data_IF_161290750300
#
_entry.id   IF_161290750300
#
_cell.length_a   1.000
_cell.length_b   1.000
_cell.length_c   1.000
_cell.angle_alpha   90.00
_cell.angle_beta   90.00
_cell.angle_gamma   90.00
#
_symmetry.space_group_name_H-M   'P 1'
#
loop_
_entity.id
_entity.type
_entity.pdbx_description
1 polymer ?
#
# COMPACT_ATOMS: atom_id res chain seq x y z
N UNK A 1 28.51 8.39 2.30
CA UNK A 1 27.29 8.46 1.37
C UNK A 1 27.14 7.00 0.65
N UNK A 2 26.06 6.54 1.49
CA UNK A 2 24.83 5.33 0.91
C UNK A 2 25.69 4.93 -0.63
N UNK A 3 25.58 4.49 -0.78
CA UNK A 3 25.23 4.19 -2.55
C UNK A 3 24.07 3.85 -3.04
N UNK A 4 24.06 4.23 -4.43
CA UNK A 4 22.65 3.86 -5.30
C UNK A 4 21.97 2.59 -5.12
N UNK A 5 22.85 1.45 -4.70
CA UNK A 5 22.60 0.37 -4.43
C UNK A 5 21.85 0.10 -2.95
N UNK A 6 22.43 0.82 -1.71
CA UNK A 6 21.77 0.44 -0.65
C UNK A 6 20.55 1.47 -0.59
N UNK A 7 20.49 2.66 -1.11
CA UNK A 7 19.51 3.36 -1.31
C UNK A 7 17.99 2.70 -1.97
N UNK A 8 18.49 1.74 -3.00
CA UNK A 8 17.52 1.01 -4.06
C UNK A 8 16.95 -0.06 -2.90
N UNK A 9 18.07 -0.52 -1.92
CA UNK A 9 17.68 -1.91 -1.43
C UNK A 9 16.84 -1.53 -0.16
N UNK A 10 17.38 -0.46 0.49
CA UNK A 10 16.41 0.30 1.41
C UNK A 10 14.50 0.44 1.79
N UNK A 11 14.76 0.41 -0.09
CA UNK A 11 13.13 0.96 -0.04
C UNK A 11 12.16 0.08 -0.41
N UNK A 12 10.60 -0.16 0.07
CA UNK A 12 9.76 -0.77 0.10
C UNK A 12 8.54 0.63 -0.69
N UNK A 13 7.85 0.17 -1.60
CA UNK A 13 6.71 1.14 -2.21
C UNK A 13 5.74 -0.11 -2.84
N UNK A 14 4.32 -0.09 -1.58
CA UNK A 14 3.24 -0.86 -1.71
C UNK A 14 1.97 0.22 -2.01
N UNK A 15 1.09 -0.85 -2.52
CA UNK A 15 0.09 0.19 -2.34
C UNK A 15 -1.14 -1.28 -1.22
N UNK A 16 -1.93 -0.62 -0.96
CA UNK A 16 -3.09 -1.15 0.21
C UNK A 16 -4.42 -1.48 -0.64
N UNK A 17 -4.68 -2.43 -1.05
CA UNK A 17 -5.79 -2.65 -1.58
C UNK A 17 -7.31 -3.19 -0.98
N UNK A 18 -8.29 -3.02 -1.21
CA UNK A 18 -9.55 -3.95 0.03
C UNK A 18 -10.43 -3.93 -1.21
N UNK A 19 -11.54 -4.51 -1.11
CA UNK A 19 -13.35 -3.88 -0.69
C UNK A 19 -13.42 -2.46 0.21
N UNK A 20 -14.73 -1.99 -0.06
CA UNK A 20 -15.02 -0.98 0.79
C UNK A 20 -14.99 -1.32 1.88
N UNK A 21 -14.72 -0.93 3.54
CA UNK A 21 -15.13 -1.37 4.57
C UNK A 21 -14.14 -2.02 5.33
N UNK A 22 -12.97 -3.34 4.50
CA UNK A 22 -12.55 -4.03 4.72
C UNK A 22 -11.18 -3.51 6.04
N UNK A 23 -11.09 -2.30 6.16
CA UNK A 23 -10.17 -2.02 6.80
C UNK A 23 -8.90 -0.96 6.40
N UNK A 24 -8.79 -0.80 4.99
CA UNK A 24 -7.69 -0.55 4.44
C UNK A 24 -6.84 0.97 5.49
N UNK A 25 -8.24 1.86 5.28
CA UNK A 25 -7.31 3.28 6.43
C UNK A 25 -7.49 2.74 7.41
N UNK A 26 -7.80 2.12 8.61
CA UNK A 26 -7.33 1.63 9.56
C UNK A 26 -6.16 1.04 9.36
N UNK A 27 -5.50 0.13 8.88
CA UNK A 27 -4.45 -0.82 8.54
C UNK A 27 -3.39 0.20 8.34
N UNK A 28 -3.51 1.22 7.12
CA UNK A 28 -2.69 2.31 6.65
C UNK A 28 -2.30 3.23 8.03
N UNK A 29 -3.36 3.59 8.90
CA UNK A 29 -3.08 4.75 10.51
C UNK A 29 -1.95 3.77 11.11
N UNK A 30 -1.94 2.84 11.43
CA UNK A 30 -1.48 1.94 12.26
C UNK A 30 -0.15 1.62 11.84
N UNK A 31 0.14 1.24 9.98
CA UNK A 31 1.50 1.47 9.84
C UNK A 31 2.44 2.78 10.04
N UNK A 32 1.89 4.13 9.64
CA UNK A 32 2.06 5.15 10.38
C UNK A 32 2.33 5.41 11.51
N UNK A 33 1.65 4.81 12.80
CA UNK A 33 2.26 4.97 13.81
C UNK A 33 3.29 4.61 14.05
N UNK A 34 3.53 3.06 13.39
CA UNK A 34 5.09 2.34 13.40
C UNK A 34 6.05 3.30 12.80
N UNK A 35 5.70 3.51 11.93
CA UNK A 35 6.53 4.67 11.69
C UNK A 35 7.31 5.76 12.31
N UNK A 36 6.81 6.35 13.64
CA UNK A 36 6.96 7.03 13.83
C UNK A 36 6.30 8.50 13.82
N UNK A 37 5.27 8.43 12.48
CA UNK A 37 4.48 9.12 12.07
C UNK A 37 3.08 9.27 12.98
N UNK A 38 3.80 9.32 14.55
CA UNK A 38 2.67 10.03 15.81
C UNK A 38 1.39 10.55 15.80
N UNK A 39 1.55 12.14 15.00
CA UNK A 39 0.91 13.04 14.41
C UNK A 39 -0.11 12.48 13.06
N UNK A 40 0.19 11.12 12.53
CA UNK A 40 -1.10 10.79 11.45
C UNK A 40 -2.01 9.94 11.74
N UNK A 41 -1.65 9.43 12.91
CA UNK A 41 -2.58 8.20 13.58
C UNK A 41 -4.03 8.84 13.99
N UNK A 42 -3.71 9.89 14.70
CA UNK A 42 -4.78 10.32 15.65
C UNK A 42 -6.13 11.06 14.94
N UNK A 43 -5.38 11.25 13.57
CA UNK A 43 -6.45 12.55 12.44
C UNK A 43 -7.69 11.66 12.14
N UNK A 44 -7.56 10.36 12.13
CA UNK A 44 -9.34 10.09 11.76
C UNK A 44 -9.89 9.20 12.39
N UNK A 45 -9.75 8.93 14.15
CA UNK A 45 -9.99 8.42 14.69
C UNK A 45 -11.03 9.02 15.42
N UNK A 46 -11.04 10.55 15.14
CA UNK A 46 -11.17 11.50 16.37
C UNK A 46 -12.78 12.03 16.10
N UNK A 47 -13.76 11.62 16.79
CA UNK A 47 -15.55 11.93 16.34
C UNK A 47 -15.30 13.06 18.43
N UNK A 48 -14.25 12.99 18.59
CA UNK A 48 -15.08 13.91 20.10
C UNK A 48 -13.31 15.11 20.55
N UNK A 49 -12.76 15.52 19.77
CA UNK A 49 -11.75 16.69 19.72
C UNK A 49 -12.11 18.02 18.80
N UNK A 50 -12.96 18.74 19.05
CA UNK A 50 -13.01 19.77 18.23
C UNK A 50 -11.31 20.31 18.31
N UNK A 51 -10.52 20.37 17.72
CA UNK A 51 -9.40 21.65 17.13
C UNK A 51 -8.68 20.91 16.23
N UNK A 52 -8.44 21.68 15.12
CA UNK A 52 -7.49 21.61 13.69
C UNK A 52 -6.82 20.59 13.40
N UNK A 53 -7.66 19.27 12.71
CA UNK A 53 -7.26 18.78 11.65
C UNK A 53 -6.14 19.29 10.15
N UNK A 54 -5.57 19.20 10.56
CA UNK A 54 -4.25 19.48 9.38
C UNK A 54 -4.25 18.71 7.80
N UNK A 55 -5.68 19.06 7.27
CA UNK A 55 -5.67 19.46 6.03
C UNK A 55 -7.31 19.17 5.50
N UNK A 56 -7.83 20.02 4.62
CA UNK A 56 -9.32 20.07 4.06
C UNK A 56 -9.84 18.82 3.58
N UNK A 57 -9.03 18.05 2.97
CA UNK A 57 -9.06 16.75 2.72
C UNK A 57 -9.70 15.64 3.54
N UNK A 58 -8.86 15.71 4.17
CA UNK A 58 -9.58 14.62 5.76
C UNK A 58 -10.87 15.06 6.24
N UNK A 59 -11.05 16.15 6.00
CA UNK A 59 -12.23 16.44 6.03
C UNK A 59 -13.82 16.40 5.29
N UNK A 60 -13.32 16.24 3.72
CA UNK A 60 -14.74 16.01 2.73
C UNK A 60 -14.52 13.96 3.01
N UNK A 61 -13.46 13.81 3.04
CA UNK A 61 -13.59 12.05 2.89
C UNK A 61 -14.42 11.71 4.44
N UNK A 62 -14.12 12.16 5.40
CA UNK A 62 -14.87 12.61 6.57
C UNK A 62 -16.57 12.64 6.40
N UNK A 63 -16.94 13.83 5.40
CA UNK A 63 -18.20 13.74 5.25
C UNK A 63 -18.89 12.96 4.00
N UNK A 64 -17.95 12.68 3.21
CA UNK A 64 -18.76 11.47 2.69
C UNK A 64 -18.42 9.91 3.05
N UNK A 65 -17.63 9.97 4.46
CA UNK A 65 -17.89 8.43 4.68
C UNK A 65 -16.92 7.52 3.46
N UNK A 66 -16.22 8.05 2.87
CA UNK A 66 -15.29 7.14 1.78
C UNK A 66 -14.27 7.69 1.32
N UNK A 67 -12.83 7.01 1.16
CA UNK A 67 -11.80 7.70 1.12
C UNK A 67 -12.06 7.88 -0.92
N UNK A 68 -11.71 9.19 -0.86
CA UNK A 68 -11.77 10.05 -2.33
C UNK A 68 -10.67 10.02 -2.92
N UNK A 69 -9.41 10.27 -2.68
CA UNK A 69 -7.67 10.49 -3.20
C UNK A 69 -6.84 9.35 -2.87
N UNK A 70 -6.03 9.04 -3.82
CA UNK A 70 -4.77 7.83 -3.48
C UNK A 70 -4.06 9.01 -2.93
N UNK A 71 -3.37 9.04 -1.84
CA UNK A 71 -2.56 9.68 -1.24
C UNK A 71 -1.04 8.65 -1.44
N UNK A 72 -0.03 9.42 -1.03
CA UNK A 72 1.46 8.96 -1.17
C UNK A 72 1.68 9.40 0.25
N UNK A 73 2.32 8.47 0.72
CA UNK A 73 2.60 8.42 2.51
C UNK A 73 4.01 8.02 2.79
N UNK A 74 4.93 8.47 2.67
CA UNK A 74 6.55 7.89 3.34
C UNK A 74 6.77 7.68 4.81
N UNK A 75 7.92 6.96 5.40
CA UNK A 75 7.91 6.71 6.66
C UNK A 75 9.05 6.01 6.70
N UNK A 76 9.89 6.31 7.87
CA UNK A 76 10.82 5.23 8.15
C UNK A 76 10.85 4.22 9.09
N UNK A 77 11.35 2.99 8.94
CA UNK A 77 10.56 1.82 9.43
C UNK A 77 12.42 0.78 9.59
N UNK A 78 12.99 0.72 10.91
CA UNK A 78 14.23 0.62 10.94
C UNK A 78 15.45 1.34 10.29
N UNK A 79 16.01 0.28 8.88
CA UNK A 79 17.06 1.15 8.21
C UNK A 79 16.20 1.15 7.47
N UNK A 80 14.91 0.84 6.87
CA UNK A 80 14.50 0.72 5.85
C UNK A 80 13.15 1.85 4.93
N UNK A 81 13.17 2.25 4.21
CA UNK A 81 12.26 3.79 3.59
C UNK A 81 10.88 3.18 3.41
N UNK A 82 9.82 3.42 3.62
CA UNK A 82 8.49 2.80 3.05
C UNK A 82 7.92 3.82 2.55
N UNK A 83 6.89 3.51 1.45
CA UNK A 83 5.97 4.43 0.85
C UNK A 83 5.05 3.80 0.47
N UNK A 84 3.72 4.13 0.92
CA UNK A 84 2.48 3.80 0.83
C UNK A 84 1.75 4.51 -0.40
N UNK A 85 1.53 3.77 -1.01
CA UNK A 85 0.62 4.92 -2.21
C UNK A 85 -1.19 4.21 -2.04
N UNK A 86 -1.52 4.67 -1.01
CA UNK A 86 -3.36 4.29 -0.44
C UNK A 86 -4.50 4.56 -1.54
N UNK A 87 -5.19 3.97 -2.29
CA UNK A 87 -5.79 3.66 -3.11
C UNK A 87 -7.00 3.86 -2.42
N UNK A 88 -7.96 4.47 -3.35
CA UNK A 88 -9.61 4.94 -3.13
C UNK A 88 -10.01 3.15 -3.09
N UNK A 89 -11.19 3.17 -2.11
CA UNK A 89 -12.01 1.93 -2.24
C UNK A 89 -13.17 1.60 -3.24
N UNK A 90 -13.72 3.03 -3.07
CA UNK A 90 -15.08 2.77 -3.83
C UNK A 90 -14.61 2.53 -5.53
N UNK A 91 -15.85 1.72 -6.37
CA UNK A 91 -16.00 1.49 -7.21
C UNK A 91 -15.87 2.86 -8.03
N UNK A 92 -16.05 3.69 -7.86
CA UNK A 92 -15.86 5.39 -8.60
C UNK A 92 -14.79 5.50 -8.62
N UNK A 93 -14.05 5.32 -7.83
CA UNK A 93 -12.33 5.67 -8.11
C UNK A 93 -11.73 4.40 -8.63
N UNK A 94 -11.78 3.53 -9.43
CA UNK A 94 -11.22 2.43 -9.98
C UNK A 94 -10.12 2.63 -11.16
N UNK A 95 -10.19 3.74 -11.63
CA UNK A 95 -9.07 4.29 -13.10
C UNK A 95 -8.13 4.72 -12.10
N UNK A 96 -8.01 5.47 -10.62
CA UNK A 96 -6.89 5.93 -10.37
C UNK A 96 -6.15 4.89 -9.11
N UNK A 97 -7.05 4.11 -8.50
CA UNK A 97 -6.65 3.04 -7.76
C UNK A 97 -6.04 1.30 -9.22
N UNK A 98 -6.23 1.56 -10.20
CA UNK A 98 -5.05 0.72 -10.96
C UNK A 98 -4.04 1.48 -11.35
N UNK A 99 -3.93 3.03 -11.69
CA UNK A 99 -3.14 3.62 -12.04
C UNK A 99 -1.95 3.67 -10.87
N UNK A 100 -2.84 3.69 -9.61
CA UNK A 100 -1.54 3.72 -8.83
C UNK A 100 -1.09 2.51 -8.58
N UNK A 101 -1.78 1.19 -9.02
CA UNK A 101 -1.13 -0.19 -8.96
C UNK A 101 0.38 -0.30 -9.99
N UNK A 102 0.03 0.52 -10.91
CA UNK A 102 1.12 0.81 -11.59
C UNK A 102 2.60 1.36 -10.88
N UNK A 103 2.78 2.16 -9.90
CA UNK A 103 3.70 2.85 -8.93
C UNK A 103 3.99 2.32 -8.12
N UNK A 104 3.77 0.97 -7.69
CA UNK A 104 4.05 -0.10 -7.01
C UNK A 104 4.91 -1.16 -7.18
N UNK A 105 5.81 -1.69 -6.48
CA UNK A 105 6.89 -2.70 -5.96
C UNK A 105 5.57 -4.13 -5.84
N UNK A 106 4.56 -4.03 -4.78
CA UNK A 106 4.10 -5.32 -4.37
C UNK A 106 3.13 -4.41 -3.63
N UNK A 107 1.95 -5.61 -3.25
CA UNK A 107 0.51 -4.79 -2.72
C UNK A 107 0.46 -5.72 -1.55
N UNK A 108 -0.36 -5.33 -0.45
CA UNK A 108 -0.90 -6.14 0.72
C UNK A 108 -2.73 -5.71 0.18
N UNK A 109 -3.55 -6.90 0.42
CA UNK A 109 -4.81 -6.88 -0.02
C UNK A 109 -5.26 -7.04 1.28
N UNK A 110 -6.55 -6.26 1.93
CA UNK A 110 -7.19 -6.30 3.12
C UNK A 110 -8.28 -7.13 2.61
N UNK A 111 -8.68 -8.21 4.16
CA UNK A 111 -9.89 -9.13 3.54
C UNK A 111 -10.47 -8.73 5.09
N UNK A 112 -12.06 -8.94 5.19
CA UNK A 112 -12.78 -8.62 6.29
C UNK A 112 -12.88 -10.50 6.45
N UNK A 113 -12.35 -10.89 7.44
CA UNK A 113 -12.55 -12.50 8.26
C UNK A 113 -14.00 -12.85 7.83
N UNK A 114 -15.01 -11.30 8.43
CA UNK A 114 -16.35 -12.17 8.93
C UNK A 114 -17.02 -12.41 6.85
N UNK A 115 -16.62 -11.72 6.01
CA UNK A 115 -17.41 -11.59 4.63
C UNK A 115 -16.20 -12.33 3.99
N UNK A 116 -14.81 -12.47 3.80
CA UNK A 116 -13.97 -13.69 2.70
C UNK A 116 -13.45 -12.45 1.40
N UNK A 117 -13.64 -13.08 0.61
CA UNK A 117 -13.50 -12.65 -0.63
C UNK A 117 -14.69 -11.54 -1.84
N UNK A 118 -14.70 -10.13 -1.45
CA UNK A 118 -15.64 -9.56 -1.98
C UNK A 118 -15.01 -9.27 -3.83
N UNK A 119 -16.12 -8.48 -4.17
CA UNK A 119 -15.80 -8.30 -5.61
C UNK A 119 -14.96 -7.54 -5.92
N UNK A 120 -14.88 -6.37 -5.38
CA UNK A 120 -13.27 -5.41 -5.47
C UNK A 120 -12.01 -6.00 -5.42
N UNK A 121 -12.10 -6.75 -4.79
CA UNK A 121 -10.84 -7.39 -4.01
C UNK A 121 -10.14 -8.41 -5.33
N UNK A 122 -11.23 -9.01 -5.71
CA UNK A 122 -11.30 -9.84 -7.30
C UNK A 122 -10.38 -9.30 -7.80
N UNK A 123 -11.52 -8.17 -9.06
CA UNK A 123 -10.67 -6.96 -9.67
C UNK A 123 -9.58 -6.59 -9.51
N UNK A 124 -9.29 -6.13 -8.61
CA UNK A 124 -8.09 -5.82 -7.99
C UNK A 124 -6.72 -6.79 -7.85
N UNK A 125 -6.91 -8.00 -7.42
CA UNK A 125 -6.09 -9.51 -8.17
C UNK A 125 -5.73 -9.82 -9.31
N UNK A 126 -6.76 -9.23 -9.85
CA UNK A 126 -6.61 -9.27 -11.60
C UNK A 126 -5.39 -8.53 -11.88
N UNK A 127 -5.65 -7.40 -11.54
CA UNK A 127 -4.62 -6.06 -12.06
C UNK A 127 -3.27 -6.67 -11.85
N UNK A 128 -3.13 -7.52 -10.44
CA UNK A 128 -1.61 -7.67 -9.40
C UNK A 128 -0.81 -8.00 -10.50
N UNK A 129 -2.44 -9.51 -10.81
CA UNK A 129 -1.81 -11.12 -11.31
C UNK A 129 -1.45 -10.52 -12.88
N UNK A 130 -2.18 -9.76 -13.62
CA UNK A 130 -1.68 -9.16 -15.11
C UNK A 130 -0.20 -8.64 -15.06
N UNK A 131 0.02 -8.20 -13.83
CA UNK A 131 1.54 -7.19 -13.71
C UNK A 131 2.63 -8.24 -12.90
N UNK A 132 2.15 -9.79 -13.12
CA UNK A 132 2.86 -10.49 -11.82
C UNK A 132 3.53 -9.73 -10.14
N UNK A 133 2.65 -8.95 -9.67
CA UNK A 133 3.01 -8.13 -8.73
C UNK A 133 3.01 -8.79 -7.42
N UNK A 134 3.80 -9.10 -6.67
CA UNK A 134 3.73 -9.80 -5.14
C UNK A 134 2.96 -8.53 -4.58
N UNK A 135 1.93 -10.49 -3.43
CA UNK A 135 0.56 -9.71 -2.75
C UNK A 135 0.91 -10.44 -1.53
N UNK A 136 0.84 -9.66 -0.49
CA UNK A 136 0.49 -10.19 0.63
C UNK A 136 -0.55 -9.99 1.10
N UNK A 137 -1.17 -11.22 1.67
CA UNK A 137 -3.20 -11.28 2.28
C UNK A 137 -2.90 -10.98 3.67
N UNK A 138 -3.78 -9.80 4.29
CA UNK A 138 -3.80 -9.20 5.70
C UNK A 138 -5.66 -9.64 5.78
N UNK A 139 -6.17 -10.22 6.52
CA UNK A 139 -7.03 -11.33 7.21
C UNK A 139 -7.30 -10.29 8.35
N UNK A 140 -8.47 -9.25 8.56
CA UNK A 140 -8.67 -8.09 9.34
C UNK A 140 -10.06 -8.57 10.24
N UNK A 141 -10.02 -7.86 11.27
CA UNK A 141 -11.50 -7.79 12.02
C UNK A 141 -11.85 -9.23 12.96
N UNK A 142 -10.25 -9.66 13.36
CA UNK A 142 -10.73 -11.10 14.54
C UNK A 142 -11.16 -10.46 15.41
N UNK A 143 -11.00 -9.08 16.01
CA UNK A 143 -11.93 -8.81 16.98
C UNK A 143 -13.33 -9.22 17.00
N UNK A 144 -13.59 -9.71 15.98
CA UNK A 144 -15.36 -9.86 15.10
C UNK A 144 -15.77 -11.23 15.47
N UNK A 145 -16.53 -11.69 15.65
CA UNK A 145 -17.34 -12.91 14.90
C UNK A 145 -17.26 -12.77 13.51
N UNK A 146 -16.32 -14.04 12.74
CA UNK A 146 -15.99 -14.65 11.51
C UNK A 146 -16.12 -15.62 11.28
N UNK A 147 -15.77 -16.29 9.67
CA UNK A 147 -15.56 -17.16 9.48
C UNK A 147 -14.51 -18.07 9.94
N UNK A 148 -14.32 -19.48 9.28
CA UNK A 148 -12.86 -19.94 9.96
C UNK A 148 -11.90 -19.67 9.45
N UNK A 149 -11.02 -19.69 9.71
CA UNK A 149 -9.10 -19.20 9.02
C UNK A 149 -9.09 -20.58 8.21
N UNK A 150 -9.24 -21.86 8.05
CA UNK A 150 -9.55 -22.36 7.03
C UNK A 150 -10.39 -22.40 5.93
N UNK A 151 -11.54 -22.19 6.06
CA UNK A 151 -12.23 -21.72 5.01
C UNK A 151 -12.26 -20.62 4.42
N UNK A 152 -11.35 -19.26 5.19
CA UNK A 152 -11.14 -18.36 4.62
C UNK A 152 -10.17 -18.72 3.56
N UNK A 153 -8.43 -19.27 3.89
CA UNK A 153 -7.47 -19.95 3.28
C UNK A 153 -8.18 -20.27 1.84
N UNK A 154 -9.18 -21.38 2.16
CA UNK A 154 -9.16 -21.91 0.73
C UNK A 154 -10.07 -21.45 -0.21
N UNK A 155 -10.93 -20.17 0.26
CA UNK A 155 -11.76 -19.35 -0.23
C UNK A 155 -10.42 -18.12 -1.34
N UNK A 156 -9.52 -17.57 -0.13
CA UNK A 156 -8.26 -16.47 -1.11
C UNK A 156 -8.14 -17.42 -1.54
N UNK A 157 -7.45 -18.73 -1.58
CA UNK A 157 -6.95 -19.80 -3.07
C UNK A 157 -7.93 -19.63 -4.34
N UNK A 158 -8.70 -20.16 -4.22
CA UNK A 158 -9.83 -20.25 -5.36
C UNK A 158 -10.26 -19.34 -6.26
N UNK A 159 -10.65 -18.30 -5.23
CA UNK A 159 -11.32 -16.55 -5.87
C UNK A 159 -10.26 -16.30 -6.28
N UNK A 160 -9.27 -15.64 -5.91
CA UNK A 160 -8.21 -15.02 -6.33
C UNK A 160 -6.99 -15.93 -7.28
N UNK A 161 -7.36 -16.82 -7.32
CA UNK A 161 -6.36 -17.58 -8.03
C UNK A 161 -4.72 -17.57 -7.85
N UNK A 162 -4.34 -17.97 -6.62
CA UNK A 162 -2.73 -17.57 -6.17
C UNK A 162 -2.68 -18.84 -5.05
N UNK A 163 -1.71 -19.13 -4.72
CA UNK A 163 -1.43 -20.25 -3.82
C UNK A 163 -1.22 -19.34 -2.70
N UNK A 164 -1.81 -19.82 -1.12
CA UNK A 164 -1.53 -19.09 0.20
C UNK A 164 -0.53 -19.87 1.13
N UNK A 165 0.00 -18.72 1.57
CA UNK A 165 1.20 -19.49 2.80
C UNK A 165 0.81 -18.61 4.23
N UNK A 166 -0.34 -19.58 5.33
CA UNK A 166 0.06 -18.87 6.59
C UNK A 166 1.15 -18.46 6.93
N UNK A 167 1.59 -17.22 7.18
CA UNK A 167 2.90 -16.46 7.76
C UNK A 167 2.46 -16.34 9.76
N UNK A 168 1.59 -16.26 9.63
CA UNK A 168 0.44 -16.03 11.14
C UNK A 168 -0.81 -16.84 11.52
N UNK A 169 -1.41 -17.24 12.48
CA UNK A 169 -2.21 -18.06 12.78
C UNK A 169 -3.19 -17.50 13.61
N UNK A 170 -4.29 -17.45 14.09
CA UNK A 170 -5.53 -16.38 14.99
C UNK A 170 -5.77 -17.67 15.79
N UNK A 171 -5.42 -17.49 16.94
CA UNK A 171 -6.11 -18.25 18.25
C UNK A 171 -7.43 -17.75 18.61
N UNK A 172 -8.00 -18.10 18.05
CA UNK A 172 -10.16 -18.36 18.11
C UNK A 172 -9.94 -16.65 17.43
N UNK A 173 -11.34 -16.24 17.25
CA UNK A 173 -12.04 -15.25 16.87
C UNK A 173 -13.08 -14.44 17.78
N UNK A 174 -13.50 -13.47 17.21
CA UNK A 174 -14.50 -12.26 17.84
C UNK A 174 -14.46 -12.54 19.70
N UNK A 175 -15.49 -12.98 20.02
CA UNK A 175 -15.05 -12.17 21.51
C UNK A 175 -14.29 -13.28 22.51
N UNK A 176 -13.59 -14.33 21.74
CA UNK A 176 -12.80 -15.42 22.14
C UNK A 176 -11.63 -15.30 21.93
N UNK A 177 -11.55 -14.11 20.95
CA UNK A 177 -10.35 -14.25 20.14
C UNK A 177 -8.70 -13.53 21.06
N UNK A 178 -7.50 -14.55 21.69
CA UNK A 178 -6.66 -14.23 22.58
C UNK A 178 -5.18 -14.11 22.05
N UNK A 179 -5.15 -14.02 20.59
CA UNK A 179 -4.12 -13.79 19.95
C UNK A 179 -3.49 -14.36 18.84
N UNK A 180 -2.38 -14.13 18.22
CA UNK A 180 -1.82 -14.78 16.79
C UNK A 180 -0.51 -15.50 16.92
N UNK A 181 -0.29 -16.53 16.45
CA UNK A 181 0.92 -17.23 16.34
C UNK A 181 1.31 -16.89 15.75
N UNK A 182 2.81 -15.88 15.08
CA UNK A 182 3.83 -15.93 14.63
C UNK A 182 4.24 -16.83 13.74
N UNK A 183 3.98 -17.50 12.62
CA UNK A 183 4.72 -18.72 12.02
C UNK A 183 6.15 -18.57 11.79
N UNK A 184 6.42 -17.16 11.31
CA UNK A 184 7.43 -16.57 10.51
C UNK A 184 8.60 -16.73 11.35
N UNK A 185 8.32 -15.96 12.77
CA UNK A 185 9.40 -15.67 13.69
C UNK A 185 9.41 -16.92 14.90
N UNK A 186 8.32 -17.68 14.58
CA UNK A 186 7.87 -18.77 15.85
C UNK A 186 7.73 -17.78 17.29
N UNK A 187 6.47 -16.84 17.37
CA UNK A 187 6.44 -16.61 18.46
C UNK A 187 5.00 -16.69 18.80
N UNK A 188 4.55 -15.87 20.23
CA UNK A 188 3.17 -15.81 20.44
C UNK A 188 2.79 -14.54 20.67
N UNK A 189 1.90 -13.90 19.99
CA UNK A 189 1.59 -12.59 20.11
C UNK A 189 0.46 -12.73 20.92
N UNK A 190 -0.08 -11.99 22.46
CA UNK A 190 -1.16 -12.12 23.14
C UNK A 190 -2.01 -10.99 23.19
N UNK A 191 -3.74 -11.17 22.74
CA UNK A 191 -4.42 -10.34 22.31
C UNK A 191 -5.12 -9.90 24.26
N UNK A 192 -4.36 -8.57 24.73
CA UNK A 192 -5.46 -8.16 25.80
C UNK A 192 -6.45 -7.04 25.70
N UNK A 193 -7.64 -6.92 25.48
CA UNK A 193 -8.41 -6.10 25.27
C UNK A 193 -8.58 -4.64 25.77
N UNK A 194 -7.31 -4.57 26.61
CA UNK A 194 -6.56 -3.48 27.16
C UNK A 194 -5.91 -1.87 26.26
N UNK A 195 -6.73 -0.89 26.36
CA UNK A 195 -6.41 0.02 25.20
C UNK A 195 -5.50 0.85 25.76
N UNK A 196 -4.51 0.60 26.86
CA UNK A 196 -3.80 1.02 27.47
C UNK A 196 -2.17 0.69 27.28
N UNK A 197 -2.24 -0.87 27.83
CA UNK A 197 -1.27 -1.59 27.91
C UNK A 197 -0.37 -2.07 26.24
N UNK A 198 0.86 -2.26 26.67
CA UNK A 198 1.71 -2.39 25.30
C UNK A 198 1.62 -3.91 25.36
N UNK A 199 1.02 -4.41 24.10
CA UNK A 199 1.06 -5.74 24.00
C UNK A 199 2.09 -7.07 24.50
N UNK A 200 1.67 -7.85 25.25
CA UNK A 200 2.48 -8.94 25.83
C UNK A 200 3.11 -9.56 24.73
N UNK A 201 3.98 -9.80 24.41
CA UNK A 201 4.71 -10.59 23.41
C UNK A 201 5.38 -11.73 24.05
N UNK A 202 5.28 -12.96 23.76
CA UNK A 202 5.87 -14.40 24.17
C UNK A 202 6.55 -14.76 23.41
N UNK A 203 8.13 -14.56 23.12
CA UNK A 203 9.18 -15.19 22.65
C UNK A 203 8.93 -16.76 23.35
N UNK A 204 8.69 -17.32 22.40
CA UNK A 204 8.72 -18.89 22.61
C UNK A 204 9.70 -20.01 21.23
N UNK A 205 10.33 -20.61 21.68
CA UNK A 205 11.09 -21.40 20.95
C UNK A 205 10.48 -22.69 19.96
N UNK A 206 9.60 -23.07 21.03
CA UNK A 206 8.74 -24.22 21.00
C UNK A 206 7.26 -24.42 20.80
N UNK A 207 6.14 -24.60 20.56
CA UNK A 207 5.05 -25.02 20.48
C UNK A 207 4.59 -25.58 21.82
N UNK A 208 5.61 -27.02 22.01
CA UNK A 208 4.97 -27.74 23.15
C UNK A 208 5.74 -26.80 24.73
N UNK A 209 6.05 -25.49 24.60
CA UNK A 209 6.52 -24.38 25.56
C UNK A 209 5.24 -24.45 26.73
N UNK A 210 5.43 -24.91 28.00
CA UNK A 210 3.85 -24.81 29.04
C UNK A 210 3.58 -23.58 29.01
N UNK A 211 4.39 -22.41 28.51
CA UNK A 211 4.02 -20.88 28.52
C UNK A 211 2.78 -20.79 27.52
N UNK A 212 2.70 -21.75 26.69
CA UNK A 212 1.65 -21.59 25.70
C UNK A 212 0.35 -21.62 26.57
N UNK A 213 -0.01 -23.07 27.05
CA UNK A 213 -0.85 -23.29 27.83
C UNK A 213 -1.70 -22.43 28.65
N UNK A 214 -0.23 -22.43 29.60
CA UNK A 214 -0.45 -20.95 30.53
C UNK A 214 -1.29 -19.36 30.34
N UNK A 215 -0.70 -19.22 28.97
CA UNK A 215 -1.37 -18.24 28.34
C UNK A 215 -2.55 -18.08 27.53
N UNK A 216 -2.32 -19.08 27.20
CA UNK A 216 -3.88 -19.25 25.92
C UNK A 216 -5.08 -20.16 26.55
N UNK A 217 -4.58 -21.23 27.97
CA UNK A 217 -5.18 -22.40 28.06
C UNK A 217 -4.87 -23.39 27.02
N UNK A 218 -5.38 -24.90 27.49
CA UNK A 218 -4.65 -26.00 27.68
C UNK A 218 -5.69 -26.68 26.10
N UNK A 219 -7.19 -26.26 26.49
CA UNK A 219 -8.00 -26.62 25.19
C UNK A 219 -7.43 -25.88 24.04
N UNK A 220 -7.31 -24.41 24.25
CA UNK A 220 -6.55 -23.04 22.78
C UNK A 220 -5.24 -23.76 22.37
N UNK A 221 -4.36 -24.24 23.42
CA UNK A 221 -3.00 -24.36 23.15
C UNK A 221 -3.02 -25.68 22.25
N UNK A 222 -3.85 -26.47 22.64
CA UNK A 222 -4.14 -27.70 21.85
C UNK A 222 -4.69 -27.55 20.44
N UNK A 223 -5.45 -27.00 20.36
CA UNK A 223 -6.31 -26.77 19.05
C UNK A 223 -4.95 -25.85 18.37
N UNK A 224 -4.49 -25.04 18.68
CA UNK A 224 -3.43 -24.44 17.93
C UNK A 224 -2.28 -25.14 17.72
N UNK A 225 -1.78 -26.50 17.85
CA UNK A 225 -0.91 -27.21 17.64
C UNK A 225 -1.37 -28.18 16.39
N UNK A 226 -2.75 -28.55 16.65
CA UNK A 226 -3.22 -29.27 15.72
C UNK A 226 -3.45 -28.24 14.28
N UNK A 227 -4.26 -27.27 14.44
CA UNK A 227 -4.50 -26.48 13.44
C UNK A 227 -2.90 -26.67 12.28
N UNK A 228 -1.80 -25.94 13.23
CA UNK A 228 -0.38 -25.72 12.80
C UNK A 228 0.22 -26.81 12.28
N UNK A 229 0.11 -28.30 12.52
CA UNK A 229 0.48 -29.45 12.30
C UNK A 229 -0.50 -29.48 10.56
N UNK A 230 -1.27 -29.52 10.59
CA UNK A 230 -2.49 -29.30 9.44
C UNK A 230 -2.04 -28.74 8.46
N UNK A 231 -1.23 -27.07 9.06
CA UNK A 231 -1.10 -25.93 7.99
C UNK A 231 0.53 -26.60 7.16
N UNK A 232 1.40 -27.60 7.78
CA UNK A 232 2.51 -27.66 8.11
C UNK A 232 2.44 -29.03 6.55
N UNK A 233 1.53 -30.08 6.84
CA UNK A 233 1.03 -30.88 6.52
C UNK A 233 0.52 -30.84 5.31
N UNK A 234 -0.32 -29.39 4.78
CA UNK A 234 -1.15 -28.96 3.61
C UNK A 234 -0.49 -27.73 2.76
N UNK A 235 0.12 -26.91 3.64
CA UNK A 235 0.76 -25.83 2.60
C UNK A 235 2.02 -26.19 2.48
N UNK A 236 2.71 -25.40 1.20
CA UNK A 236 3.81 -25.81 1.63
C UNK A 236 4.47 -24.68 2.15
N UNK A 237 5.72 -24.68 2.69
CA UNK A 237 6.69 -23.70 3.13
C UNK A 237 6.54 -22.51 2.17
N UNK A 238 7.30 -21.65 3.14
CA UNK A 238 7.02 -20.21 2.38
C UNK A 238 8.17 -19.68 1.27
N UNK A 239 7.79 -19.97 -0.31
CA UNK A 239 9.23 -19.88 -0.49
C UNK A 239 9.24 -18.20 -1.53
N UNK A 240 9.89 -17.25 -0.87
CA UNK A 240 10.02 -15.95 -1.26
C UNK A 240 10.24 -15.74 -2.57
N UNK A 241 10.75 -16.54 -3.54
CA UNK A 241 11.02 -16.53 -4.78
C UNK A 241 9.78 -16.98 -5.30
N UNK A 242 8.91 -17.90 -5.43
CA UNK A 242 7.29 -17.74 -5.68
C UNK A 242 6.44 -16.87 -5.47
N UNK A 243 6.68 -16.05 -3.90
CA UNK A 243 5.89 -14.72 -3.56
C UNK A 243 6.42 -13.72 -4.65
N UNK A 244 7.77 -13.27 -5.08
CA UNK A 244 8.14 -12.38 -5.70
C UNK A 244 7.94 -12.80 -7.49
N UNK A 245 7.13 -13.49 -7.74
CA UNK A 245 6.72 -13.98 -9.15
C UNK A 245 5.44 -13.58 -8.51
N UNK A 246 5.01 -13.40 -7.78
CA UNK A 246 3.08 -13.58 -7.65
C UNK A 246 2.50 -14.64 -7.63
N UNK A 247 3.11 -15.98 -7.33
CA UNK A 247 2.62 -17.38 -7.15
C UNK A 247 1.34 -17.51 -6.01
N UNK A 248 2.57 -17.45 -4.85
CA UNK A 248 2.23 -17.65 -3.22
C UNK A 248 2.39 -16.29 -2.85
N UNK A 249 0.82 -16.20 -2.21
CA UNK A 249 0.90 -15.11 -1.13
C UNK A 249 1.06 -15.20 0.36
N UNK A 250 1.61 -14.87 0.45
CA UNK A 250 1.97 -14.87 2.39
C UNK A 250 0.58 -14.54 3.08
N UNK A 251 -0.24 -14.99 4.27
CA UNK A 251 -1.53 -14.65 4.98
C UNK A 251 -0.99 -14.32 5.88
N UNK A 252 -1.57 -13.58 6.63
CA UNK A 252 -0.81 -12.61 7.99
C UNK A 252 -3.03 -12.38 8.31
N UNK A 253 -3.07 -12.49 9.85
CA UNK A 253 -4.24 -12.80 10.35
C UNK A 253 -3.99 -11.52 11.60
N UNK A 254 -5.22 -10.64 11.65
CA UNK A 254 -4.98 -9.72 12.63
C UNK A 254 -6.57 -9.22 12.83
N UNK A 255 -5.87 -8.20 13.92
CA UNK A 255 -7.30 -6.55 14.05
C UNK A 255 -6.37 -5.22 14.17
N UNK A 256 -6.85 -4.99 12.55
CA UNK A 256 -6.30 -3.06 12.62
C UNK A 256 -6.58 -2.08 13.35
N UNK A 257 -7.80 -2.37 13.83
CA UNK A 257 -8.41 -1.78 15.04
C UNK A 257 -7.71 -1.97 16.51
N UNK A 258 -7.44 -2.73 16.74
CA UNK A 258 -6.72 -2.83 18.13
C UNK A 258 -5.05 -3.11 18.03
N UNK A 259 -4.67 -2.66 16.16
CA UNK A 259 -2.88 -2.66 16.66
C UNK A 259 -2.35 -4.05 16.40
N UNK A 260 -3.68 -5.18 16.31
CA UNK A 260 -2.96 -6.37 16.57
C UNK A 260 -2.66 -7.13 15.19
N UNK A 261 -1.80 -7.88 15.21
CA UNK A 261 -1.12 -8.59 13.67
C UNK A 261 -0.35 -7.73 12.97
N UNK A 262 -0.41 -6.41 13.14
CA UNK A 262 0.26 -5.31 12.01
C UNK A 262 1.73 -4.72 12.01
N UNK A 263 2.30 -5.38 13.43
CA UNK A 263 3.62 -5.20 13.56
C UNK A 263 3.98 -6.71 13.12
N UNK A 264 3.86 -7.71 13.05
CA UNK A 264 4.25 -8.76 12.25
C UNK A 264 4.03 -8.64 11.10
N UNK A 265 3.21 -8.27 10.75
CA UNK A 265 2.75 -7.87 9.44
C UNK A 265 4.23 -7.21 8.93
N UNK A 266 4.22 -5.85 9.41
CA UNK A 266 5.73 -4.97 8.76
C UNK A 266 6.45 -5.28 8.53
N UNK A 267 6.63 -6.08 10.00
CA UNK A 267 8.47 -6.48 10.17
C UNK A 267 8.61 -7.91 9.34
N UNK A 268 7.50 -8.65 9.14
CA UNK A 268 7.76 -9.54 8.04
C UNK A 268 7.83 -8.98 6.90
N UNK A 269 6.68 -7.64 6.29
CA UNK A 269 6.75 -6.93 4.92
C UNK A 269 8.28 -6.51 4.70
N UNK A 270 8.97 -5.73 5.35
CA UNK A 270 10.13 -5.25 5.30
C UNK A 270 11.34 -6.61 4.61
N UNK A 271 11.19 -7.66 5.28
CA UNK A 271 12.03 -8.55 5.40
C UNK A 271 12.04 -8.90 3.78
N UNK A 272 10.76 -9.24 3.40
CA UNK A 272 9.91 -10.37 2.07
C UNK A 272 9.84 -9.57 1.09
N UNK A 273 9.66 -8.51 1.43
CA UNK A 273 8.80 -7.39 0.35
C UNK A 273 9.93 -7.01 -0.72
N UNK A 274 9.81 -6.74 -2.04
CA UNK A 274 10.49 -6.15 -2.98
C UNK A 274 11.08 -5.02 -3.07
N UNK A 275 11.92 -4.92 -3.65
CA UNK A 275 12.99 -3.35 -3.48
C UNK A 275 12.27 -2.81 -4.84
N UNK A 276 12.57 -1.99 -4.95
CA UNK A 276 12.27 -1.28 -6.76
C UNK A 276 12.98 -2.53 -7.87
N UNK A 277 11.70 -3.08 -8.60
CA UNK A 277 12.03 -4.03 -9.85
C UNK A 277 12.17 -3.18 -11.33
N UNK A 278 12.44 -3.58 -11.87
CA UNK A 278 12.86 -3.39 -13.23
C UNK A 278 11.52 -3.36 -13.74
N UNK A 279 11.63 -2.05 -14.69
CA UNK A 279 10.14 -1.68 -15.23
C UNK A 279 10.44 -1.83 -16.79
N UNK A 280 9.37 -2.35 -17.55
CA UNK A 280 9.37 -2.21 -19.10
C UNK A 280 8.99 -0.99 -19.48
N UNK A 281 9.83 -0.16 -20.57
CA UNK A 281 9.55 0.78 -21.35
C UNK A 281 9.30 -0.20 -22.96
N UNK A 282 8.77 0.62 -23.88
CA UNK A 282 8.21 0.14 -25.08
C UNK A 282 9.76 0.16 -25.76
N UNK A 283 11.21 0.48 -25.83
CA UNK A 283 12.31 0.48 -26.50
C UNK A 283 13.17 -0.50 -25.39
N UNK A 284 13.14 -0.50 -23.88
CA UNK A 284 13.87 -2.02 -23.27
C UNK A 284 13.40 -2.06 -22.00
N UNK A 285 13.52 -3.25 -20.89
CA UNK A 285 13.54 -2.89 -19.92
C UNK A 285 14.67 -2.23 -19.20
N UNK A 286 14.04 -1.28 -18.03
CA UNK A 286 15.23 -0.29 -17.03
C UNK A 286 15.08 -1.28 -15.92
N UNK A 287 16.51 -1.07 -15.53
CA UNK A 287 17.07 -1.26 -13.87
C UNK A 287 16.75 -0.16 -13.40
N UNK A 288 16.82 -0.69 -11.68
CA UNK A 288 16.98 0.80 -10.40
C UNK A 288 18.54 1.26 -10.77
N UNK A 289 19.43 0.02 -10.98
CA UNK A 289 20.65 0.32 -10.78
C UNK A 289 21.28 1.18 -11.64
N UNK A 290 20.78 1.50 -12.89
CA UNK A 290 21.09 2.44 -14.49
C UNK A 290 21.58 3.69 -13.34
N UNK A 291 22.21 4.72 -13.59
CA UNK A 291 22.97 5.78 -13.12
C UNK A 291 22.03 6.46 -13.44
N UNK A 292 21.36 6.63 -14.57
CA UNK A 292 20.88 7.44 -15.35
C UNK A 292 19.11 7.73 -15.14
N UNK A 293 18.77 9.08 -14.37
CA UNK A 293 17.43 8.99 -13.83
C UNK A 293 16.52 8.75 -15.12
N UNK A 294 15.64 7.91 -15.03
CA UNK A 294 14.47 7.71 -15.45
C UNK A 294 12.95 7.92 -14.45
N UNK A 295 11.75 8.19 -14.56
CA UNK A 295 10.66 8.15 -13.93
C UNK A 295 9.24 8.31 -14.84
N UNK A 296 8.26 8.19 -14.66
CA UNK A 296 7.12 8.36 -15.10
C UNK A 296 5.85 9.22 -14.11
N UNK A 297 4.96 9.51 -14.92
CA UNK A 297 3.75 10.28 -14.14
C UNK A 297 3.02 9.73 -14.17
N UNK A 298 2.49 9.02 -13.08
CA UNK A 298 1.34 7.98 -12.82
C UNK A 298 0.15 8.18 -12.34
N UNK A 299 -0.06 9.67 -11.55
CA UNK A 299 -0.88 10.76 -11.06
C UNK A 299 -0.82 11.92 -11.34
N UNK A 300 -1.82 12.87 -11.66
CA UNK A 300 -1.81 14.10 -11.51
C UNK A 300 -2.80 14.40 -10.59
N UNK A 301 -2.79 15.49 -9.67
CA UNK A 301 -3.56 15.95 -8.39
C UNK A 301 -4.06 17.34 -8.90
N UNK A 302 -4.95 17.92 -9.26
CA UNK A 302 -5.12 19.02 -9.55
C UNK A 302 -5.95 19.95 -8.47
N UNK A 303 -5.73 21.14 -8.32
CA UNK A 303 -6.32 22.19 -7.05
C UNK A 303 -5.82 22.02 -5.76
N UNK A 304 -4.98 21.59 -5.72
CA UNK A 304 -4.46 21.24 -4.21
C UNK A 304 -4.33 22.60 -3.43
N UNK A 305 -4.28 23.90 -3.63
CA UNK A 305 -4.84 25.07 -3.24
C UNK A 305 -5.81 25.95 -3.79
N UNK A 306 -6.93 26.10 -2.99
CA UNK A 306 -8.17 26.39 -4.06
C UNK A 306 -7.47 28.42 -4.20
N UNK A 307 -6.68 28.86 -4.08
CA UNK A 307 -6.15 30.25 -4.44
C UNK A 307 -5.19 29.55 -5.79
N UNK A 308 -4.49 29.03 -5.81
CA UNK A 308 -3.63 28.77 -7.08
C UNK A 308 -3.73 27.13 -7.62
N UNK A 309 -4.61 27.82 -8.90
CA UNK A 309 -4.65 26.60 -10.07
C UNK A 309 -3.34 25.92 -9.79
N UNK A 310 -2.83 24.88 -8.66
CA UNK A 310 -1.42 24.53 -8.90
C UNK A 310 -1.53 22.53 -9.40
N UNK A 311 -1.34 22.18 -9.85
CA UNK A 311 -1.44 20.81 -9.65
C UNK A 311 -0.40 20.51 -9.17
N UNK A 312 -0.21 18.78 -8.78
CA UNK A 312 0.98 18.28 -8.84
C UNK A 312 0.86 17.01 -9.60
N UNK A 313 2.07 16.92 -10.61
CA UNK A 313 2.36 15.74 -11.34
C UNK A 313 2.80 14.88 -10.12
N UNK A 314 2.81 13.39 -9.91
CA UNK A 314 3.34 12.56 -8.87
C UNK A 314 4.31 11.47 -10.21
N UNK A 315 5.12 11.62 -10.01
CA UNK A 315 6.45 10.71 -10.50
C UNK A 315 7.00 9.42 -9.96
N UNK A 316 6.91 8.77 -10.13
CA UNK A 316 7.76 7.09 -9.22
C UNK A 316 9.17 7.39 -10.32
N UNK A 317 9.99 7.42 -9.28
CA UNK A 317 11.42 7.58 -9.84
C UNK A 317 11.60 5.45 -9.94
N UNK A 318 11.95 5.39 -11.35
CA UNK A 318 12.72 3.86 -12.15
C UNK A 318 14.13 3.55 -11.58
N UNK A 319 14.49 4.47 -12.20
CA UNK A 319 16.69 4.74 -12.22
C UNK A 319 16.97 5.57 -11.99
N UNK A 320 18.51 5.59 -11.42
CA UNK A 320 19.36 6.52 -11.38
C UNK A 320 18.56 7.51 -10.20
N UNK A 321 19.00 8.95 -9.66
CA UNK A 321 18.64 9.63 -8.93
C UNK A 321 18.35 11.00 -9.28
N UNK A 322 16.77 11.28 -8.97
CA UNK A 322 16.79 12.55 -9.28
C UNK A 322 16.98 13.47 -8.06
N UNK A 323 17.46 14.40 -8.64
CA UNK A 323 17.97 15.70 -8.31
C UNK A 323 17.60 16.75 -8.71
N UNK A 324 17.22 18.00 -7.27
CA UNK A 324 16.27 19.18 -7.25
C UNK A 324 17.40 19.93 -8.50
N UNK A 325 16.54 20.79 -9.82
CA UNK A 325 16.63 21.90 -10.63
C UNK A 325 17.78 21.38 -11.60
N UNK A 326 18.09 19.69 -11.27
CA UNK A 326 18.43 19.11 -12.85
C UNK A 326 18.20 19.75 -14.07
N UNK A 327 18.32 18.83 -14.90
CA UNK A 327 17.90 19.44 -16.35
C UNK A 327 17.02 17.81 -16.81
N UNK A 328 15.71 17.84 -16.78
CA UNK A 328 14.94 16.30 -17.53
C UNK A 328 14.64 16.69 -18.06
N UNK A 329 14.31 16.02 -19.13
CA UNK A 329 13.63 15.66 -20.82
C UNK A 329 12.20 15.24 -20.54
N UNK A 330 11.64 15.79 -20.69
CA UNK A 330 9.67 15.49 -20.69
C UNK A 330 10.02 15.04 -22.18
N UNK A 331 9.54 13.40 -22.42
CA UNK A 331 10.09 12.71 -23.65
C UNK A 331 9.22 12.69 -24.65
N UNK A 332 7.70 13.32 -24.12
CA UNK A 332 6.19 13.44 -25.40
C UNK A 332 6.47 14.89 -25.82
N UNK A 333 6.84 15.70 -25.10
CA UNK A 333 7.53 16.95 -25.30
C UNK A 333 8.43 17.46 -26.07
N UNK A 334 9.38 16.82 -26.16
CA UNK A 334 10.94 16.91 -26.08
C UNK A 334 11.24 18.32 -25.39
N UNK A 335 10.82 18.61 -24.26
CA UNK A 335 10.91 20.00 -23.81
C UNK A 335 11.81 19.78 -22.62
N UNK A 336 13.23 20.31 -21.97
CA UNK A 336 13.83 20.57 -21.06
C UNK A 336 13.34 21.49 -20.26
N UNK A 337 13.09 20.78 -19.20
CA UNK A 337 12.56 21.53 -17.69
C UNK A 337 13.49 21.13 -16.36
N UNK A 338 13.58 21.96 -15.52
CA UNK A 338 13.72 22.17 -14.05
C UNK A 338 13.12 22.22 -13.18
N UNK A 339 13.25 21.65 -12.49
CA UNK A 339 12.09 21.28 -11.07
C UNK A 339 12.61 21.93 -9.69
N UNK A 340 12.68 23.04 -9.19
CA UNK A 340 12.88 23.91 -8.88
C UNK A 340 12.23 23.23 -7.05
N UNK A 341 10.91 22.75 -7.02
CA UNK A 341 10.09 23.14 -5.90
C UNK A 341 9.19 20.90 -5.71
N UNK A 342 10.25 20.31 -5.82
CA UNK A 342 10.29 18.89 -5.76
C UNK A 342 9.97 18.45 -4.45
N UNK A 343 8.11 17.77 -4.43
CA UNK A 343 7.56 17.70 -3.18
C UNK A 343 7.97 15.79 -2.80
N UNK A 344 8.41 15.69 -1.55
CA UNK A 344 8.28 14.51 -1.40
C UNK A 344 7.27 14.23 -0.08
N UNK A 345 6.27 13.35 0.13
CA UNK A 345 5.40 12.85 0.90
C UNK A 345 5.40 12.40 1.69
N UNK A 346 6.44 13.04 2.65
CA UNK A 346 6.59 11.76 4.30
C UNK A 346 5.51 12.27 5.50
N UNK A 347 4.89 11.31 5.66
CA UNK A 347 3.59 11.39 6.46
C UNK A 347 2.75 12.36 6.41
N UNK A 348 2.15 13.57 6.90
CA UNK A 348 1.44 14.45 6.74
C UNK A 348 2.12 16.32 6.21
N UNK A 349 3.62 16.10 5.97
CA UNK A 349 4.33 16.81 5.56
C UNK A 349 4.86 16.97 4.37
N UNK A 350 4.61 18.21 3.56
CA UNK A 350 5.13 18.58 2.17
C UNK A 350 6.46 18.97 2.73
N UNK A 351 7.36 18.45 2.21
CA UNK A 351 8.71 18.98 2.17
C UNK A 351 9.17 19.17 0.61
N UNK A 352 10.19 20.10 0.47
CA UNK A 352 11.02 19.95 -0.81
C UNK A 352 11.98 19.31 -0.64
N UNK A 353 12.44 18.34 -1.67
CA UNK A 353 13.79 17.53 -1.62
C UNK A 353 14.53 17.99 -2.58
N UNK A 354 15.63 17.62 -2.05
CA UNK A 354 16.92 17.72 -2.90
C UNK A 354 17.16 16.68 -3.79
N UNK A 355 16.95 15.41 -2.99
CA UNK A 355 16.92 14.49 -4.46
C UNK A 355 15.99 12.97 -3.88
N UNK A 356 16.09 12.14 -4.70
CA UNK A 356 14.74 10.70 -4.41
C UNK A 356 15.99 9.76 -5.44
N UNK A 357 15.18 8.86 -5.00
CA UNK A 357 16.10 7.41 -5.64
C UNK A 357 14.39 6.34 -6.33
N UNK A 358 15.13 5.26 -6.88
CA UNK A 358 14.06 4.48 -7.80
C UNK A 358 13.54 3.63 -6.09
N UNK A 359 12.22 3.92 -6.66
CA UNK A 359 10.79 3.60 -5.72
C UNK A 359 10.28 4.58 -4.76
N UNK A 360 11.29 5.50 -4.55
CA UNK A 360 10.45 6.60 -4.18
C UNK A 360 9.02 7.62 -5.32
N UNK A 361 8.46 8.09 -5.10
CA UNK A 361 8.17 8.99 -5.81
C UNK A 361 7.73 10.30 -5.31
N UNK A 362 7.76 11.35 -6.25
CA UNK A 362 8.47 12.74 -6.34
C UNK A 362 7.07 13.67 -6.97
N UNK A 363 6.45 14.39 -6.50
CA UNK A 363 5.62 15.34 -6.83
C UNK A 363 6.22 16.43 -7.24
N UNK A 364 5.85 16.67 -8.72
CA UNK A 364 6.37 18.00 -9.35
C UNK A 364 5.29 19.28 -9.64
N UNK A 365 5.45 19.59 -9.66
CA UNK A 365 4.67 21.30 -9.39
C UNK A 365 4.31 21.34 -11.28
N UNK A 366 2.86 21.07 -11.79
CA UNK A 366 2.64 20.88 -12.64
C UNK A 366 1.39 22.30 -13.05
N UNK A 367 1.83 23.16 -14.10
CA UNK A 367 1.20 24.24 -14.59
C UNK A 367 0.38 24.00 -15.74
N UNK A 368 -0.37 22.36 -16.11
CA UNK A 368 -0.53 22.10 -17.23
C UNK A 368 -0.05 21.41 -18.06
N UNK A 369 1.15 21.03 -18.23
CA UNK A 369 2.30 20.50 -18.84
C UNK A 369 2.46 18.99 -19.20
N UNK A 370 1.66 18.86 -17.60
CA UNK A 370 2.07 16.87 -17.82
C UNK A 370 0.54 16.32 -18.25
N UNK A 371 0.87 15.12 -18.68
CA UNK A 371 -0.01 14.14 -18.56
C UNK A 371 0.69 12.80 -17.81
N UNK A 372 -0.67 12.20 -17.85
CA UNK A 372 -0.50 10.88 -17.27
C UNK A 372 0.23 9.88 -18.35
N UNK A 373 1.36 9.31 -17.97
CA UNK A 373 2.51 8.57 -18.64
C UNK A 373 3.44 9.18 -19.24
N UNK A 374 3.42 10.68 -18.94
CA UNK A 374 4.69 11.27 -19.22
C UNK A 374 5.72 11.12 -18.67
N UNK A 375 6.65 10.75 -19.31
CA UNK A 375 7.93 9.83 -19.11
C UNK A 375 9.34 11.30 -18.95
N UNK A 376 10.40 10.84 -17.78
CA UNK A 376 10.66 12.22 -17.26
C UNK A 376 12.18 11.23 -17.12
N UNK A 377 13.24 11.89 -17.91
CA UNK A 377 14.69 10.82 -18.22
C UNK A 377 16.14 12.18 -18.10
N UNK A 378 16.77 11.70 -18.44
CA UNK A 378 18.22 12.65 -18.75
C UNK A 378 18.77 12.60 -20.12
N UNK A 379 17.58 12.39 -20.85
CA UNK A 379 18.18 12.65 -22.34
C UNK A 379 17.16 11.54 -23.44
N UNK A 380 17.04 10.25 -22.22
CA UNK A 380 17.13 8.97 -23.66
C UNK A 380 15.20 9.13 -24.02
N UNK A 381 14.74 8.64 -25.20
CA UNK A 381 13.67 8.67 -25.30
C UNK A 381 13.05 7.12 -24.67
N UNK A 382 12.56 7.34 -23.80
CA UNK A 382 11.78 6.18 -23.61
C UNK A 382 10.73 6.54 -22.84
N UNK A 383 9.42 5.49 -23.37
CA UNK A 383 7.98 5.42 -23.04
C UNK A 383 7.92 3.89 -21.76
N UNK A 384 7.39 4.61 -20.87
CA UNK A 384 7.03 3.65 -19.82
C UNK A 384 6.07 2.74 -20.16
N UNK A 385 5.83 1.30 -20.31
CA UNK A 385 4.95 0.63 -20.80
C UNK A 385 3.93 0.50 -19.70
N UNK A 386 2.41 -0.18 -19.85
CA UNK A 386 1.68 -0.27 -18.65
C UNK A 386 0.47 0.50 -17.43
N UNK A 387 0.67 1.95 -18.54
CA UNK A 387 -0.14 2.50 -17.52
C UNK A 387 -2.05 2.54 -18.43
N UNK A 388 -2.89 1.80 -18.02
CA UNK A 388 -3.86 1.35 -18.07
C UNK A 388 -4.94 2.50 -18.80
N UNK A 389 -4.89 2.48 -20.18
CA UNK A 389 -6.22 3.51 -20.79
C UNK A 389 -7.68 2.54 -20.31
N UNK A 390 -8.65 2.92 -19.63
CA UNK A 390 -9.66 2.41 -19.19
C UNK A 390 -10.37 2.90 -20.28
N UNK A 391 -11.80 2.12 -20.84
CA UNK A 391 -13.01 2.64 -21.51
C UNK A 391 -13.79 2.66 -20.59
N UNK A 392 -14.67 4.28 -20.64
CA UNK A 392 -15.40 4.68 -19.87
C UNK A 392 -16.39 4.14 -19.57
N UNK A 393 -17.27 3.30 -18.57
CA UNK A 393 -18.04 2.99 -18.25
C UNK A 393 -19.13 4.02 -18.29
N UNK A 394 -19.20 5.17 -18.29
CA UNK A 394 -20.24 6.41 -17.99
C UNK A 394 -20.16 7.55 -19.47
N UNK A 395 -20.74 7.31 -20.02
CA UNK A 395 -21.30 9.15 -20.90
C UNK A 395 -22.33 9.94 -20.59
N UNK A 396 -21.31 10.82 -20.73
CA UNK A 396 -22.09 12.32 -20.28
C UNK A 396 -22.53 12.82 -21.32
N UNK A 397 -23.23 13.94 -22.07
CA UNK A 397 -23.59 15.04 -22.31
C UNK A 397 -23.12 15.98 -22.09
N UNK A 398 -22.85 17.36 -21.90
CA UNK A 398 -22.48 18.68 -21.11
C UNK A 398 -22.90 19.51 -22.09
N UNK A 399 -24.08 20.08 -21.36
CA UNK A 399 -24.39 21.30 -21.65
C UNK A 399 -24.05 22.68 -21.39
N UNK A 400 -23.46 23.55 -22.26
CA UNK A 400 -23.60 25.29 -21.88
C UNK A 400 -24.28 25.39 -21.79
N UNK A 401 -24.82 25.70 -20.52
CA UNK A 401 -25.76 26.85 -20.32
C UNK A 401 -25.46 28.41 -20.27
N UNK A 402 -24.10 28.51 -20.74
CA UNK A 402 -23.65 29.99 -20.67
C UNK A 402 -22.85 30.12 -21.79
N UNK A 403 -23.55 30.12 -23.08
CA UNK A 403 -22.99 30.39 -24.13
C UNK A 403 -21.79 31.19 -23.99
N UNK A 404 -21.31 32.36 -23.31
CA UNK A 404 -20.19 33.54 -23.33
C UNK A 404 -19.25 32.71 -22.54
N UNK A 405 -19.20 31.80 -21.86
CA UNK A 405 -18.23 30.93 -21.04
C UNK A 405 -18.08 29.53 -22.15
N UNK A 406 -17.70 29.51 -23.38
CA UNK A 406 -17.69 28.03 -23.86
C UNK A 406 -16.61 27.75 -23.89
N UNK A 407 -15.26 29.04 -24.06
CA UNK A 407 -14.26 28.93 -24.33
C UNK A 407 -13.47 28.79 -22.54
N UNK A 408 -13.78 29.02 -21.98
CA UNK A 408 -13.56 28.34 -20.12
C UNK A 408 -14.06 26.89 -19.89
N UNK A 409 -14.94 26.81 -20.84
CA UNK A 409 -15.67 25.21 -20.29
C UNK A 409 -14.71 24.22 -21.19
N UNK A 410 -14.36 24.54 -22.68
CA UNK A 410 -13.01 23.82 -23.32
C UNK A 410 -11.85 24.09 -22.49
N UNK A 411 -11.51 24.96 -21.67
CA UNK A 411 -10.24 24.97 -20.91
C UNK A 411 -10.57 24.24 -19.97
N UNK A 412 -11.72 24.43 -19.18
CA UNK A 412 -11.63 23.34 -17.79
C UNK A 412 -12.01 21.82 -17.91
#
# INVERSE_FOLDING_TARGET
MASLTDEIKRRRTFAIISHPDAGKTTLTEKLLLFGGAIHVAGAVKSNKIKKTATSDWMEIEKQRGISVATSVMGFDYGDYKINILDTPGHQDFAEDTYRTLTAVDSVIIVVDVAKGVEQQTRKLMEVCRMRNTPVIIFVNKLDREGRDPFDILDELESELKIGVRPLSWPINIGAKFKGVYNIYENSLDLFKPDKQKVQERVEITDLTDPRVDEAVGEADASKLRDDLELIGGVYPEFDKEEYLRGKLAPVFFGSALNTFGVKELLDCFVKIAPYPRPTQAEEREIRPEEEAFSGFVFKIHANMDPNHRSCIAFVKVCSGKFERNAPYKQVRTDKVMRIAAPTAFMAQRKNVVDEAYPGDIVGVPDTGNFKIGDTLTQGENLHFRGLPSFSPEMFKYIENTDPMKSKQLEKG
#
